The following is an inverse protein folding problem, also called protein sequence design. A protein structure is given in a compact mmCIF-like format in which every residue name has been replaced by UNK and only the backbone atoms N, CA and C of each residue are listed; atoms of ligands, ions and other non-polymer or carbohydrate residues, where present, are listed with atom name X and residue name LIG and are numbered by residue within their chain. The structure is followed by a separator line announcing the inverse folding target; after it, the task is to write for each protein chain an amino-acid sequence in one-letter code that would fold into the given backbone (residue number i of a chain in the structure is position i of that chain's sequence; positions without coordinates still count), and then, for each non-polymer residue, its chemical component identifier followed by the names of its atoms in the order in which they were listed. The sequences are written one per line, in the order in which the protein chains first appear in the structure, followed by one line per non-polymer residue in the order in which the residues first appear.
data_IF_090027081805
#
_entry.id   IF_090027081805
#
_cell.length_a   1.000
_cell.length_b   1.000
_cell.length_c   1.000
_cell.angle_alpha   90.00
_cell.angle_beta   90.00
_cell.angle_gamma   90.00
#
_symmetry.space_group_name_H-M   'P 1'
#
loop_
_entity.id
_entity.type
_entity.pdbx_description
1 polymer ?
#
# COMPACT_ATOMS: atom_id res chain seq x y z
N UNK A 1 -6.80 28.25 27.44
CA UNK A 1 -6.00 28.80 26.17
C UNK A 1 -5.42 30.58 26.96
N UNK A 2 -4.01 29.84 27.00
CA UNK A 2 -3.40 31.00 27.93
C UNK A 2 -2.40 32.40 27.04
N UNK A 3 -2.76 33.30 27.40
CA UNK A 3 -2.56 34.30 26.37
C UNK A 3 -0.91 34.42 26.34
N UNK A 4 -0.58 34.34 25.41
CA UNK A 4 0.93 34.57 25.09
C UNK A 4 1.75 36.04 25.51
N UNK A 5 2.79 36.07 26.44
CA UNK A 5 2.91 37.58 26.84
C UNK A 5 3.66 38.05 25.48
N UNK A 6 3.08 39.57 25.27
CA UNK A 6 3.77 40.04 24.07
C UNK A 6 5.14 39.86 23.98
N UNK A 7 6.03 39.96 24.89
CA UNK A 7 7.28 39.68 25.34
C UNK A 7 7.88 38.64 24.57
N UNK A 8 7.14 37.39 24.78
CA UNK A 8 7.30 36.05 24.68
C UNK A 8 7.28 35.60 23.17
N UNK A 9 6.70 36.39 22.89
CA UNK A 9 6.00 35.88 20.96
C UNK A 9 7.30 36.60 20.34
N UNK A 10 8.03 38.05 20.65
CA UNK A 10 8.96 38.57 20.07
C UNK A 10 10.38 37.52 20.44
N UNK A 11 10.62 37.22 21.18
CA UNK A 11 11.27 36.66 21.85
C UNK A 11 11.33 35.14 20.82
N UNK A 12 10.20 34.58 19.99
CA UNK A 12 9.71 33.48 19.63
C UNK A 12 10.15 33.39 17.64
N UNK A 13 10.53 34.72 17.75
CA UNK A 13 10.11 35.42 16.37
C UNK A 13 11.37 35.84 16.33
N UNK A 14 12.58 36.00 16.89
CA UNK A 14 13.93 36.56 16.81
C UNK A 14 14.57 34.97 17.09
N UNK A 15 14.06 34.16 17.64
CA UNK A 15 14.65 32.64 17.54
C UNK A 15 14.65 32.00 15.90
N UNK A 16 13.35 32.27 15.73
CA UNK A 16 13.07 31.79 14.65
C UNK A 16 13.97 32.11 13.27
N UNK A 17 13.80 33.31 13.42
CA UNK A 17 14.64 34.19 12.10
C UNK A 17 16.36 34.02 12.35
N UNK A 18 16.51 33.52 13.72
CA UNK A 18 17.90 33.41 13.86
C UNK A 18 18.33 32.31 13.62
N UNK A 19 17.63 30.94 13.53
CA UNK A 19 17.65 29.93 12.65
C UNK A 19 17.49 29.87 11.58
N UNK A 20 16.64 30.32 10.66
CA UNK A 20 16.06 30.93 9.36
C UNK A 20 16.34 32.37 8.78
N UNK A 21 18.04 32.33 8.57
CA UNK A 21 18.26 33.75 8.50
C UNK A 21 17.87 34.19 7.14
N UNK A 22 17.49 35.24 6.52
CA UNK A 22 16.94 35.50 4.77
C UNK A 22 15.31 34.90 4.78
N UNK A 23 14.75 34.55 5.55
CA UNK A 23 13.55 33.99 5.81
C UNK A 23 12.51 34.96 6.29
N UNK A 24 11.13 35.00 5.69
CA UNK A 24 10.27 36.38 6.18
C UNK A 24 9.21 35.48 6.80
N UNK A 25 8.31 36.19 7.07
CA UNK A 25 6.70 35.64 7.13
C UNK A 25 6.25 35.16 5.78
N UNK A 26 5.18 34.52 5.64
CA UNK A 26 4.56 34.01 4.24
C UNK A 26 3.35 34.95 4.02
N UNK A 27 4.35 35.61 2.88
CA UNK A 27 2.57 36.35 2.61
C UNK A 27 1.32 35.53 2.08
N UNK A 28 0.76 34.50 2.01
CA UNK A 28 -0.22 33.97 2.04
C UNK A 28 -0.07 32.38 3.17
N UNK A 29 -0.23 33.56 4.14
CA UNK A 29 -0.34 33.13 5.58
C UNK A 29 -1.75 32.44 5.47
N UNK A 30 -1.94 30.97 5.49
CA UNK A 30 -3.36 29.88 5.99
C UNK A 30 -4.02 30.00 4.68
N UNK A 31 -3.54 30.25 3.79
CA UNK A 31 -3.79 29.96 2.15
C UNK A 31 -4.30 28.44 1.82
N UNK A 32 -3.64 27.43 3.03
CA UNK A 32 -3.98 25.81 3.27
C UNK A 32 -4.45 25.89 4.20
N UNK A 33 -5.88 25.35 4.39
CA UNK A 33 -6.53 25.02 5.39
C UNK A 33 -6.04 23.65 5.95
N UNK A 34 -5.25 23.97 6.73
CA UNK A 34 -4.06 22.58 7.69
C UNK A 34 -4.50 22.53 9.20
N UNK A 35 -4.79 22.01 9.96
CA UNK A 35 -4.48 22.21 11.40
C UNK A 35 -3.25 22.27 11.78
N UNK A 36 -2.41 21.72 10.88
CA UNK A 36 -0.69 21.77 11.49
C UNK A 36 -0.26 23.47 11.42
N UNK A 37 -1.14 24.14 10.93
CA UNK A 37 -0.72 25.57 11.23
C UNK A 37 -0.99 26.41 12.41
N UNK A 38 -1.48 25.60 13.33
CA UNK A 38 -1.67 25.78 14.80
C UNK A 38 -0.47 25.57 15.67
N UNK A 39 0.54 24.68 15.13
CA UNK A 39 1.90 23.81 15.82
C UNK A 39 2.57 24.59 14.88
N UNK A 40 2.62 25.26 13.78
CA UNK A 40 3.84 25.51 13.06
C UNK A 40 3.93 27.40 12.30
N UNK A 41 5.16 27.57 12.12
CA UNK A 41 5.23 28.88 11.97
C UNK A 41 4.87 29.24 9.92
N UNK A 42 4.72 29.55 9.38
CA UNK A 42 4.77 29.75 8.05
C UNK A 42 5.79 31.00 7.45
N UNK A 43 6.98 30.08 6.81
CA UNK A 43 7.57 31.07 6.54
C UNK A 43 8.49 31.11 4.97
N UNK A 44 8.51 32.11 4.63
CA UNK A 44 8.89 31.99 2.74
C UNK A 44 10.17 32.83 2.69
N UNK A 45 10.71 32.19 1.30
CA UNK A 45 12.01 32.79 0.75
C UNK A 45 12.11 32.54 -0.59
N UNK A 46 12.70 33.88 -1.35
CA UNK A 46 12.42 33.15 -3.04
C UNK A 46 11.58 32.60 -3.68
N UNK A 47 9.98 32.81 -2.99
CA UNK A 47 9.01 31.41 -3.92
C UNK A 47 8.72 30.15 -2.75
N UNK A 48 9.74 29.48 -2.33
CA UNK A 48 9.87 28.45 -1.64
C UNK A 48 9.26 28.52 -0.19
N UNK A 49 8.20 27.64 0.21
CA UNK A 49 7.36 28.17 1.62
C UNK A 49 7.48 26.88 2.36
N UNK A 50 7.30 27.37 3.35
CA UNK A 50 7.87 26.06 4.64
C UNK A 50 7.39 26.11 5.90
N UNK A 51 7.15 25.41 6.44
CA UNK A 51 6.24 24.85 7.89
C UNK A 51 7.30 25.20 8.57
N UNK A 52 7.68 26.00 9.71
CA UNK A 52 8.39 25.32 10.72
C UNK A 52 8.10 25.30 12.10
N UNK A 53 8.10 24.33 12.64
CA UNK A 53 7.74 23.59 14.28
C UNK A 53 8.05 24.57 15.36
N UNK A 54 6.91 24.92 15.93
CA UNK A 54 6.64 26.13 17.18
C UNK A 54 7.32 25.30 18.41
N UNK A 55 6.68 24.18 18.64
CA UNK A 55 7.60 23.37 19.84
C UNK A 55 8.64 23.26 19.54
N UNK A 56 9.27 23.07 18.67
CA UNK A 56 10.75 22.70 18.81
C UNK A 56 11.66 24.06 18.86
N UNK A 57 11.03 25.09 18.67
CA UNK A 57 11.60 26.24 18.68
C UNK A 57 11.48 27.02 20.32
N UNK A 58 10.34 26.36 20.79
CA UNK A 58 10.12 27.00 22.57
C UNK A 58 11.23 25.57 23.27
N UNK A 59 11.30 24.27 22.71
CA UNK A 59 12.22 23.42 23.23
C UNK A 59 13.47 23.73 23.27
N UNK A 60 13.90 24.59 22.36
CA UNK A 60 15.61 25.40 22.16
C UNK A 60 16.25 24.01 21.70
N UNK A 61 15.49 23.44 20.74
CA UNK A 61 16.51 22.47 19.89
C UNK A 61 17.42 23.23 18.98
N UNK A 62 19.00 22.76 18.66
CA UNK A 62 19.86 22.87 17.65
C UNK A 62 19.14 23.15 16.37
N UNK A 63 18.81 22.39 15.87
CA UNK A 63 18.02 21.82 14.89
C UNK A 63 16.06 21.99 14.70
N UNK A 64 15.86 23.01 14.10
CA UNK A 64 14.11 23.42 14.36
C UNK A 64 13.91 23.01 12.72
N UNK A 65 13.04 21.56 13.16
CA UNK A 65 12.45 21.21 12.54
C UNK A 65 11.48 21.81 11.24
N UNK A 66 11.73 21.88 9.52
CA UNK A 66 10.69 22.37 8.45
C UNK A 66 10.93 21.78 7.67
N UNK A 67 9.47 21.76 6.89
CA UNK A 67 9.09 20.96 5.98
C UNK A 67 8.80 21.85 4.54
N UNK A 68 8.02 21.40 3.15
CA UNK A 68 7.62 22.54 2.49
C UNK A 68 6.08 22.25 2.89
N UNK A 69 5.49 23.77 2.31
CA UNK A 69 4.12 23.82 2.77
C UNK A 69 3.36 22.81 1.83
N UNK A 70 3.82 22.53 0.69
CA UNK A 70 3.12 21.60 -0.43
C UNK A 70 2.60 20.16 0.00
N UNK A 71 3.20 19.68 1.17
CA UNK A 71 3.17 18.15 1.53
C UNK A 71 3.36 18.20 2.97
N UNK A 72 2.07 18.98 3.71
CA UNK A 72 2.40 18.83 5.45
C UNK A 72 2.70 17.46 5.93
N UNK A 73 2.34 16.34 4.82
CA UNK A 73 2.29 14.47 6.00
C UNK A 73 3.21 14.59 6.90
N UNK A 74 4.57 15.17 6.39
CA UNK A 74 6.22 14.89 7.07
C UNK A 74 6.04 15.85 8.35
N UNK A 75 5.68 16.72 8.59
CA UNK A 75 4.96 17.96 9.42
C UNK A 75 3.91 16.89 10.51
N UNK A 76 3.46 16.60 10.26
CA UNK A 76 2.23 15.78 10.77
C UNK A 76 2.98 14.74 11.90
N UNK A 77 3.84 14.09 11.09
CA UNK A 77 4.41 12.79 11.68
C UNK A 77 5.73 13.31 12.35
N UNK A 78 6.38 14.21 12.43
CA UNK A 78 7.54 14.84 13.37
C UNK A 78 6.39 15.41 14.82
N UNK A 79 5.29 16.20 14.55
CA UNK A 79 4.74 15.94 15.67
C UNK A 79 4.25 15.26 16.54
N UNK A 80 3.96 14.23 15.71
CA UNK A 80 3.70 12.80 16.58
C UNK A 80 4.96 12.44 17.24
N UNK A 81 5.95 12.17 16.02
CA UNK A 81 7.04 11.09 16.74
C UNK A 81 7.73 12.15 18.24
N UNK A 82 8.21 13.34 17.60
CA UNK A 82 8.82 14.21 18.10
C UNK A 82 8.11 14.91 19.92
N UNK A 83 6.79 15.12 19.54
CA UNK A 83 6.08 15.88 20.74
C UNK A 83 4.98 15.45 21.07
N UNK A 84 4.82 13.86 20.52
CA UNK A 84 3.40 13.34 21.17
C UNK A 84 1.95 13.57 20.49
N UNK A 85 2.08 15.36 19.54
CA UNK A 85 0.74 15.77 19.46
C UNK A 85 -0.76 14.88 18.55
N UNK A 86 -1.26 14.37 19.04
CA UNK A 86 -2.24 13.98 18.28
C UNK A 86 -2.86 14.74 17.14
N UNK A 87 -3.75 14.43 15.92
CA UNK A 87 -3.96 15.16 14.70
C UNK A 87 -5.32 15.42 15.82
N UNK A 88 -6.28 16.87 15.73
CA UNK A 88 -7.38 16.73 15.92
C UNK A 88 -8.55 15.87 16.13
N UNK A 89 -9.68 15.86 16.59
CA UNK A 89 -11.33 14.91 16.31
C UNK A 89 -11.40 15.57 14.76
N UNK A 90 -11.50 14.39 14.19
CA UNK A 90 -12.47 14.90 12.66
C UNK A 90 -11.21 14.90 11.44
N UNK A 91 -10.02 15.33 12.00
CA UNK A 91 -8.71 15.48 11.12
C UNK A 91 -7.71 14.39 10.37
N UNK A 92 -6.61 14.02 9.82
CA UNK A 92 -6.73 13.15 8.91
C UNK A 92 -5.10 13.12 10.01
N UNK A 93 -5.42 11.79 10.94
CA UNK A 93 -3.78 11.54 11.61
C UNK A 93 -2.74 11.04 10.61
N UNK A 94 -1.50 11.41 11.33
CA UNK A 94 -0.44 11.13 10.19
C UNK A 94 -0.27 9.60 10.42
N UNK A 95 0.69 9.46 9.46
CA UNK A 95 1.53 8.18 9.05
C UNK A 95 1.70 7.56 9.96
N UNK A 96 2.86 8.28 10.83
CA UNK A 96 3.05 8.11 12.44
C UNK A 96 2.22 7.21 13.47
N UNK A 97 1.00 8.54 13.69
CA UNK A 97 0.15 8.21 14.45
C UNK A 97 -0.64 6.62 14.33
N UNK A 98 -1.04 6.72 13.32
CA UNK A 98 -1.80 5.34 12.93
C UNK A 98 -0.96 4.49 13.20
N UNK A 99 0.67 4.09 12.40
CA UNK A 99 1.10 3.18 13.13
C UNK A 99 1.25 2.76 14.42
N UNK A 100 1.75 3.98 15.31
CA UNK A 100 1.59 3.64 16.88
C UNK A 100 0.12 3.37 17.25
N UNK A 101 -0.88 3.75 16.69
CA UNK A 101 -2.04 3.38 17.34
C UNK A 101 -2.58 2.12 16.67
N UNK A 102 -1.97 1.55 15.58
CA UNK A 102 -2.24 0.10 15.33
C UNK A 102 -1.39 -0.85 16.32
N UNK A 103 0.21 -0.48 16.31
CA UNK A 103 0.79 -1.46 17.41
C UNK A 103 0.08 -1.31 18.67
N UNK A 104 -0.38 -0.19 18.99
CA UNK A 104 -1.57 -0.32 20.24
C UNK A 104 -2.36 -1.26 20.55
N UNK A 105 -3.18 -0.92 18.64
CA UNK A 105 -4.65 -1.74 18.96
C UNK A 105 -4.00 -3.41 18.26
N UNK A 106 -3.37 -4.00 18.75
CA UNK A 106 -2.62 -5.28 17.90
C UNK A 106 -3.69 -6.06 19.06
N UNK A 107 -4.75 -5.76 18.61
CA UNK A 107 -6.10 -7.20 18.72
C UNK A 107 -5.93 -7.81 17.60
N UNK A 108 -5.46 -7.79 16.56
CA UNK A 108 -5.26 -8.79 15.57
C UNK A 108 -5.70 -10.17 15.72
N UNK A 109 -6.45 -10.62 15.75
CA UNK A 109 -6.86 -12.11 15.98
C UNK A 109 -5.80 -12.62 15.20
N UNK A 110 -5.66 -14.28 16.39
CA UNK A 110 -4.49 -14.65 15.48
C UNK A 110 -5.36 -16.17 15.76
N UNK A 111 -4.65 -16.92 15.24
CA UNK A 111 -5.18 -18.30 14.95
C UNK A 111 -5.44 -19.07 16.80
N UNK A 112 -4.11 -18.87 17.33
CA UNK A 112 -5.01 -19.16 19.12
C UNK A 112 -6.35 -18.40 19.67
N UNK A 113 -6.03 -16.84 19.50
CA UNK A 113 -7.35 -16.63 20.15
C UNK A 113 -9.09 -16.49 19.38
N UNK A 114 -8.74 -17.21 17.16
CA UNK A 114 -9.48 -18.09 17.22
C UNK A 114 -9.99 -18.93 17.26
N UNK A 115 -9.36 -19.84 17.78
CA UNK A 115 -9.66 -21.30 18.25
C UNK A 115 -9.56 -21.47 19.81
N UNK A 116 -9.60 -20.10 20.13
CA UNK A 116 -9.61 -20.34 21.71
C UNK A 116 -8.41 -21.16 22.32
N UNK A 117 -7.66 -21.40 22.31
CA UNK A 117 -6.29 -22.08 22.27
C UNK A 117 -5.21 -21.26 23.31
N UNK A 118 -4.98 -21.96 24.45
CA UNK A 118 -4.00 -21.36 25.36
C UNK A 118 -2.41 -22.07 24.78
N UNK A 119 -1.80 -20.48 24.22
CA UNK A 119 -0.29 -21.05 23.93
C UNK A 119 0.35 -21.35 24.85
N UNK A 120 0.04 -20.79 26.19
CA UNK A 120 1.46 -22.05 27.60
C UNK A 120 0.72 -23.03 27.63
N UNK A 121 -0.40 -23.94 27.03
CA UNK A 121 -0.10 -25.01 26.75
C UNK A 121 0.50 -25.54 25.58
N UNK A 122 1.72 -26.96 25.97
CA UNK A 122 2.68 -27.41 24.76
C UNK A 122 1.31 -28.33 23.85
N UNK A 123 0.42 -28.77 23.92
CA UNK A 123 -0.41 -29.31 23.14
C UNK A 123 -1.03 -28.16 22.28
N UNK A 124 -1.86 -27.33 23.39
CA UNK A 124 -2.77 -26.45 22.27
C UNK A 124 -1.81 -25.84 21.44
N UNK A 125 -0.30 -24.96 22.13
CA UNK A 125 0.46 -24.52 21.23
C UNK A 125 0.73 -25.25 20.20
N UNK A 126 0.88 -26.68 19.97
CA UNK A 126 1.24 -27.38 18.87
C UNK A 126 -0.01 -27.37 17.86
N UNK A 127 -1.44 -27.47 18.69
CA UNK A 127 -2.16 -27.37 17.51
C UNK A 127 -2.35 -26.09 16.82
N UNK A 128 -1.96 -24.97 17.89
CA UNK A 128 -1.93 -23.73 16.73
C UNK A 128 -1.12 -23.49 15.46
N UNK A 129 0.06 -23.98 16.14
CA UNK A 129 1.20 -24.35 15.58
C UNK A 129 1.18 -25.21 14.23
N UNK A 130 0.35 -26.43 14.16
CA UNK A 130 -0.20 -27.16 13.08
C UNK A 130 -1.02 -26.04 12.52
N UNK A 131 -2.17 -25.46 12.81
CA UNK A 131 -3.11 -24.85 11.60
C UNK A 131 -1.95 -23.62 11.37
N UNK A 132 -1.12 -22.89 11.57
CA UNK A 132 -0.22 -22.30 11.10
C UNK A 132 0.26 -22.09 9.82
N UNK A 133 0.91 -23.62 9.68
CA UNK A 133 2.08 -24.13 9.35
C UNK A 133 1.65 -24.84 8.23
N UNK A 134 0.41 -25.15 8.24
CA UNK A 134 -0.66 -25.92 6.82
C UNK A 134 -1.57 -24.60 5.82
N UNK A 135 -1.06 -23.06 6.34
CA UNK A 135 -1.60 -22.31 5.49
C UNK A 135 -0.24 -21.65 4.61
N UNK A 136 -0.32 -21.54 3.73
CA UNK A 136 0.30 -21.07 2.56
C UNK A 136 -0.17 -20.17 1.63
N UNK A 137 -0.33 -18.55 1.63
CA UNK A 137 -0.55 -17.75 1.57
C UNK A 137 -0.37 -17.44 -0.17
N UNK A 138 1.22 -18.08 -0.05
CA UNK A 138 0.95 -17.56 -2.22
C UNK A 138 0.49 -18.64 -2.78
N UNK A 139 0.74 -19.89 -1.99
CA UNK A 139 -0.48 -21.11 -2.85
C UNK A 139 -2.03 -20.89 -2.83
N UNK A 140 -2.37 -20.06 -2.10
CA UNK A 140 -3.93 -20.16 -1.78
C UNK A 140 -4.55 -18.74 -2.96
N UNK A 141 -3.15 -17.83 -3.03
CA UNK A 141 -2.92 -16.77 -4.13
C UNK A 141 -3.00 -17.13 -5.54
N UNK A 142 -2.45 -18.30 -5.70
CA UNK A 142 -2.16 -18.68 -7.32
C UNK A 142 -3.51 -19.48 -7.31
N UNK A 143 -4.09 -20.63 -6.77
CA UNK A 143 -5.48 -20.80 -6.48
C UNK A 143 -6.36 -20.31 -7.33
N UNK A 144 -6.47 -19.03 -6.27
CA UNK A 144 -7.46 -17.98 -6.82
C UNK A 144 -7.17 -16.76 -7.79
N UNK A 145 -5.75 -16.77 -8.19
CA UNK A 145 -5.69 -16.13 -9.86
C UNK A 145 -6.05 -17.15 -10.63
N UNK A 146 -5.82 -18.56 -10.70
CA UNK A 146 -6.08 -19.82 -11.64
C UNK A 146 -7.71 -20.11 -11.67
N UNK A 147 -8.27 -20.04 -10.61
CA UNK A 147 -9.79 -20.30 -10.92
C UNK A 147 -10.65 -19.05 -11.36
N UNK A 148 -10.07 -17.99 -11.16
CA UNK A 148 -10.62 -16.36 -11.67
C UNK A 148 -9.99 -16.50 -13.69
N UNK A 149 -8.78 -16.78 -13.99
CA UNK A 149 -8.61 -17.27 -15.11
C UNK A 149 -9.42 -18.36 -15.64
N UNK A 150 -9.49 -19.48 -15.54
CA UNK A 150 -9.97 -20.81 -15.66
C UNK A 150 -11.76 -20.85 -16.13
N UNK A 151 -12.07 -20.32 -14.98
CA UNK A 151 -13.24 -19.78 -15.16
C UNK A 151 -14.36 -18.32 -16.06
N UNK A 152 -13.06 -17.75 -16.40
CA UNK A 152 -13.15 -16.26 -17.60
C UNK A 152 -13.98 -15.08 -16.22
N UNK A 153 -13.71 -15.16 -15.29
CA UNK A 153 -14.77 -14.28 -14.07
C UNK A 153 -13.70 -12.90 -14.17
N UNK A 154 -14.42 -11.80 -14.04
CA UNK A 154 -14.34 -10.66 -14.22
C UNK A 154 -12.92 -10.61 -12.65
N UNK A 155 -11.80 -9.97 -12.92
CA UNK A 155 -10.96 -9.61 -11.89
C UNK A 155 -11.63 -9.34 -10.04
N UNK A 156 -12.27 -8.18 -10.41
CA UNK A 156 -13.20 -8.03 -9.65
C UNK A 156 -14.27 -9.28 -8.54
N UNK A 157 -14.00 -10.48 -9.01
CA UNK A 157 -14.56 -11.61 -8.35
C UNK A 157 -13.82 -11.27 -7.21
N UNK A 158 -12.47 -11.58 -6.81
CA UNK A 158 -11.71 -11.91 -5.92
C UNK A 158 -12.11 -11.18 -4.30
N UNK A 159 -12.82 -9.77 -5.09
CA UNK A 159 -13.26 -8.65 -3.95
C UNK A 159 -14.64 -8.84 -3.75
N UNK A 160 -15.84 -9.99 -3.94
CA UNK A 160 -16.56 -10.24 -3.85
C UNK A 160 -16.82 -10.94 -2.41
N UNK A 161 -18.14 -10.12 -1.82
CA UNK A 161 -18.15 -10.20 0.08
C UNK A 161 -18.11 -11.71 0.26
N UNK A 162 -19.16 -12.36 -0.12
CA UNK A 162 -19.63 -13.53 0.33
C UNK A 162 -18.61 -14.63 0.18
N UNK A 163 -17.71 -14.61 -1.24
CA UNK A 163 -16.71 -15.41 -1.39
C UNK A 163 -15.13 -14.82 -0.50
N UNK A 164 -15.01 -14.34 0.39
CA UNK A 164 -14.45 -13.64 1.00
C UNK A 164 -15.04 -14.43 2.60
N UNK A 165 -16.11 -14.31 2.86
CA UNK A 165 -16.50 -14.60 3.88
C UNK A 165 -16.67 -16.42 4.12
N UNK A 166 -17.00 -16.87 3.10
CA UNK A 166 -16.61 -18.45 2.81
C UNK A 166 -15.04 -18.72 3.09
N UNK A 167 -14.29 -17.93 2.42
CA UNK A 167 -12.74 -18.38 2.56
C UNK A 167 -12.53 -18.09 4.21
N UNK A 168 -12.96 -16.66 4.72
CA UNK A 168 -12.73 -16.58 6.36
C UNK A 168 -13.66 -17.64 7.03
N UNK A 169 -14.43 -18.42 6.43
CA UNK A 169 -15.01 -19.23 6.83
C UNK A 169 -14.38 -20.80 7.36
N UNK A 170 -13.94 -21.34 5.94
CA UNK A 170 -13.42 -22.00 5.60
C UNK A 170 -11.53 -22.28 6.36
N UNK A 171 -11.10 -20.86 6.76
CA UNK A 171 -9.79 -20.89 7.20
C UNK A 171 -9.57 -19.71 7.56
N UNK A 172 -9.52 -19.09 9.22
CA UNK A 172 -9.22 -17.55 9.88
C UNK A 172 -7.71 -17.23 8.84
N UNK A 173 -6.84 -18.11 8.87
CA UNK A 173 -5.40 -17.78 8.20
C UNK A 173 -5.97 -17.14 7.18
N UNK A 174 -6.95 -16.74 6.20
CA UNK A 174 -7.00 -16.44 4.90
C UNK A 174 -7.17 -14.59 5.40
N UNK A 175 -8.50 -14.53 6.56
CA UNK A 175 -8.17 -13.49 6.91
C UNK A 175 -7.52 -12.55 7.94
N UNK A 176 -6.30 -13.37 8.43
CA UNK A 176 -5.74 -13.18 9.41
C UNK A 176 -4.57 -12.23 8.62
N UNK A 177 -4.01 -13.55 7.73
CA UNK A 177 -2.76 -13.20 6.85
C UNK A 177 -2.80 -12.24 5.53
N UNK A 178 -4.32 -11.64 5.05
CA UNK A 178 -4.97 -10.95 4.77
C UNK A 178 -4.73 -11.61 3.27
N UNK A 179 -4.69 -12.74 3.02
CA UNK A 179 -4.54 -13.45 2.01
C UNK A 179 -5.44 -12.90 0.78
N UNK A 180 -6.41 -12.54 0.79
CA UNK A 180 -7.23 -12.64 -0.10
C UNK A 180 -6.70 -11.08 -1.04
N UNK A 181 -7.59 -11.10 -2.40
CA UNK A 181 -6.65 -10.13 -3.23
C UNK A 181 -7.99 -9.43 -4.08
N UNK A 182 -6.95 -8.14 -4.09
CA UNK A 182 -7.82 -7.13 -5.20
C UNK A 182 -8.21 -7.08 -6.47
N UNK A 183 -8.98 -6.87 -7.21
CA UNK A 183 -8.65 -6.77 -8.64
C UNK A 183 -7.47 -6.56 -9.39
N UNK A 184 -7.04 -5.39 -8.88
CA UNK A 184 -5.58 -4.78 -9.10
C UNK A 184 -4.38 -5.75 -8.96
N UNK A 185 -4.52 -6.53 -8.10
CA UNK A 185 -3.54 -7.44 -7.38
C UNK A 185 -3.90 -8.69 -8.25
N UNK A 186 -4.97 -8.87 -8.63
CA UNK A 186 -4.82 -10.19 -9.42
C UNK A 186 -4.61 -10.04 -10.95
N UNK A 187 -5.25 -8.74 -11.59
CA UNK A 187 -4.31 -7.97 -12.89
C UNK A 187 -2.61 -7.76 -12.76
N UNK A 188 -2.36 -7.62 -12.08
CA UNK A 188 -0.63 -7.62 -11.56
C UNK A 188 0.23 -8.90 -11.46
N UNK A 189 -0.75 -9.78 -10.81
CA UNK A 189 -0.03 -10.68 -10.51
C UNK A 189 -0.47 -11.68 -11.95
N UNK A 190 -1.02 -11.94 -12.87
CA UNK A 190 -1.51 -12.62 -14.03
C UNK A 190 -0.66 -11.65 -15.30
N UNK A 191 -0.65 -10.59 -15.25
CA UNK A 191 1.13 -9.35 -15.97
C UNK A 191 2.18 -10.53 -15.81
N UNK A 192 2.56 -10.74 -14.26
CA UNK A 192 4.12 -10.71 -13.66
C UNK A 192 3.94 -12.19 -14.28
N UNK A 193 3.04 -12.99 -14.42
CA UNK A 193 3.08 -14.65 -14.51
C UNK A 193 3.18 -14.55 -16.31
N UNK A 194 2.93 -13.82 -16.86
CA UNK A 194 2.80 -13.65 -18.24
C UNK A 194 3.95 -13.09 -18.62
N UNK A 195 4.67 -11.85 -17.76
CA UNK A 195 6.21 -11.57 -18.47
C UNK A 195 7.13 -12.45 -18.32
N UNK A 196 6.84 -13.67 -16.96
CA UNK A 196 7.80 -14.19 -16.49
C UNK A 196 7.89 -15.78 -17.53
N UNK A 197 6.84 -16.09 -18.19
CA UNK A 197 6.86 -16.68 -19.30
C UNK A 197 7.03 -16.10 -20.52
N UNK A 198 6.71 -15.36 -20.71
CA UNK A 198 6.73 -15.17 -22.06
C UNK A 198 7.76 -15.42 -23.49
N UNK A 199 9.09 -15.21 -22.40
CA UNK A 199 10.25 -15.54 -23.05
C UNK A 199 10.72 -16.71 -23.24
N UNK A 200 10.10 -17.34 -22.54
CA UNK A 200 10.01 -19.12 -22.57
C UNK A 200 9.63 -19.05 -23.81
N UNK A 201 8.37 -18.82 -23.66
CA UNK A 201 7.17 -19.22 -24.76
C UNK A 201 8.12 -18.52 -26.59
N UNK A 202 8.59 -17.87 -26.45
CA UNK A 202 9.03 -16.84 -27.80
C UNK A 202 9.82 -18.20 -28.08
N UNK A 203 11.32 -18.69 -26.92
CA UNK A 203 11.96 -19.73 -27.81
C UNK A 203 11.16 -21.02 -27.76
N UNK A 204 10.56 -21.48 -27.67
CA UNK A 204 9.92 -22.97 -27.71
C UNK A 204 9.06 -22.37 -29.29
N UNK A 205 8.81 -21.18 -29.36
CA UNK A 205 8.06 -21.29 -30.62
C UNK A 205 8.68 -20.94 -31.80
N UNK A 206 9.65 -20.57 -31.40
CA UNK A 206 11.39 -20.05 -32.24
C UNK A 206 11.74 -21.63 -32.91
N UNK A 207 11.80 -22.52 -32.00
CA UNK A 207 12.78 -23.85 -31.93
C UNK A 207 11.89 -24.65 -32.41
N UNK A 208 10.44 -24.60 -32.45
CA UNK A 208 9.68 -25.34 -32.98
C UNK A 208 10.21 -26.19 -34.88
N UNK A 209 9.85 -27.33 -35.12
CA UNK A 209 10.07 -27.69 -36.22
C UNK A 209 8.62 -27.12 -36.94
N UNK A 210 7.70 -27.31 -36.49
CA UNK A 210 6.57 -27.19 -37.20
C UNK A 210 6.33 -26.06 -37.67
N UNK A 211 5.31 -25.75 -38.87
CA UNK A 211 4.62 -24.66 -39.47
C UNK A 211 4.00 -23.89 -38.03
N UNK A 212 4.25 -22.67 -37.73
CA UNK A 212 3.31 -21.31 -37.31
C UNK A 212 2.27 -20.42 -38.36
N UNK A 213 1.17 -21.12 -37.74
CA UNK A 213 -0.14 -20.69 -38.31
C UNK A 213 -0.55 -19.19 -37.43
N UNK A 214 -0.64 -18.29 -37.91
CA UNK A 214 -0.93 -16.96 -37.56
C UNK A 214 -2.51 -16.60 -37.86
N UNK A 215 -3.85 -16.38 -37.18
CA UNK A 215 -4.95 -16.11 -37.89
C UNK A 215 -4.96 -14.71 -36.93
N UNK A 216 -5.55 -14.11 -38.20
CA UNK A 216 -6.11 -12.15 -37.73
C UNK A 216 -7.48 -12.20 -37.83
N UNK A 217 -8.12 -12.16 -36.20
CA UNK A 217 -10.23 -12.17 -36.16
C UNK A 217 -10.10 -10.32 -36.20
N UNK A 218 -10.70 -9.57 -36.90
CA UNK A 218 -11.08 -8.40 -36.86
C UNK A 218 -12.53 -8.43 -36.37
N UNK A 219 -13.18 -7.69 -35.47
CA UNK A 219 -14.74 -7.17 -35.53
C UNK A 219 -14.45 -6.00 -34.57
N UNK A 220 -16.13 -5.41 -35.57
CA UNK A 220 -15.87 -3.82 -34.91
C UNK A 220 -17.66 -3.74 -34.38
N UNK A 221 -17.34 -3.51 -32.91
CA UNK A 221 -18.73 -3.25 -31.48
C UNK A 221 -19.17 -2.55 -32.20
N UNK A 222 -20.45 -2.16 -32.23
CA UNK A 222 -21.67 -1.26 -31.95
C UNK A 222 -21.42 0.25 -31.04
N UNK A 223 -20.34 0.02 -30.06
CA UNK A 223 -19.67 1.16 -29.85
C UNK A 223 -18.48 2.22 -30.45
N UNK A 224 -18.70 1.97 -31.81
CA UNK A 224 -17.61 2.54 -32.64
C UNK A 224 -15.89 1.77 -32.08
N UNK A 225 -16.09 1.22 -31.26
CA UNK A 225 -14.45 0.27 -31.58
C UNK A 225 -13.98 -0.96 -31.99
N UNK A 226 -13.29 -1.05 -32.52
CA UNK A 226 -12.23 -1.83 -33.54
C UNK A 226 -11.60 -3.17 -32.27
N UNK A 227 -12.03 -4.26 -32.52
CA UNK A 227 -11.22 -5.19 -31.73
C UNK A 227 -10.22 -5.87 -32.67
N UNK A 228 -9.22 -6.14 -32.56
CA UNK A 228 -7.88 -6.91 -33.57
C UNK A 228 -7.29 -8.23 -32.83
N UNK A 229 -7.78 -9.30 -33.06
CA UNK A 229 -7.54 -10.72 -32.31
C UNK A 229 -6.29 -11.02 -33.32
N UNK A 230 -5.05 -11.59 -32.72
CA UNK A 230 -4.32 -12.15 -33.34
C UNK A 230 -3.94 -13.74 -32.62
N UNK A 231 -4.34 -14.25 -33.31
CA UNK A 231 -3.64 -16.10 -32.64
C UNK A 231 -2.86 -16.59 -33.39
N UNK A 232 -2.15 -17.44 -32.34
CA UNK A 232 -1.04 -18.08 -33.09
C UNK A 232 -1.12 -19.72 -33.09
N UNK A 233 -1.06 -20.72 -33.87
CA UNK A 233 -1.22 -21.70 -33.65
C UNK A 233 0.07 -22.68 -33.98
N UNK A 234 0.44 -23.97 -33.04
CA UNK A 234 1.99 -24.23 -33.67
C UNK A 234 1.62 -26.09 -33.68
N UNK A 235 1.98 -26.51 -34.80
CA UNK A 235 1.99 -27.89 -34.70
C UNK A 235 3.34 -28.49 -34.53
N UNK A 236 3.26 -29.43 -33.43
CA UNK A 236 4.27 -29.94 -33.25
C UNK A 236 4.20 -31.33 -33.45
N UNK A 237 5.07 -31.92 -34.91
CA UNK A 237 5.80 -32.99 -35.47
C UNK A 237 6.30 -33.60 -34.41
N UNK A 238 5.25 -34.53 -33.32
CA UNK A 238 6.22 -35.87 -32.80
C UNK A 238 7.28 -36.63 -33.85
N UNK A 239 8.34 -36.05 -33.59
CA UNK A 239 9.39 -37.82 -34.41
C UNK A 239 8.71 -38.90 -34.00
N UNK A 240 8.34 -39.77 -34.56
CA UNK A 240 7.87 -40.94 -34.55
C UNK A 240 9.26 -41.56 -34.30
N UNK A 241 9.90 -42.36 -33.02
CA UNK A 241 10.64 -43.42 -33.02
C UNK A 241 10.75 -44.33 -33.31
N UNK A 242 11.15 -44.54 -35.06
CA UNK A 242 10.97 -45.97 -36.16
C UNK A 242 11.42 -46.79 -34.99
N UNK A 243 10.77 -47.83 -34.48
CA UNK A 243 11.35 -49.24 -34.17
C UNK A 243 12.43 -49.51 -35.25
N UNK A 244 13.10 -50.18 -34.79
CA UNK A 244 14.41 -50.64 -35.48
C UNK A 244 13.50 -52.25 -35.56
#
# INVERSE_FOLDING_TARGET
MSATQPGQQQHLEDRLFHHFRGWAWSERARDTSSWLWDFGYDIQRHGLRKWACKDCILGNRPIIASFTSSGLQNAANHLWREHKTPAPEGEKKSTAQLKSECVLKSNQPTIASVLKLDVNKPTEQNIANSFISRFDKQHFQRMLVELIVSSNQSFSFAENPILREIFGYLNPSVSIQHANLSATAVRYKIIQEYNRHKQKVIEVLRDSPGALHISFDGWTSRNKLALYGIACFSETRRIGHAKS
#
